data_IF_869810539884
#
_entry.id   IF_869810539884
#
_cell.length_a   1.000
_cell.length_b   1.000
_cell.length_c   1.000
_cell.angle_alpha   90.00
_cell.angle_beta   90.00
_cell.angle_gamma   90.00
#
_symmetry.space_group_name_H-M   'P 1'
#
loop_
_entity.id
_entity.type
_entity.pdbx_description
1 polymer ?
#
# COMPACT_ATOMS: atom_id res chain seq x y z
N UNK A 1 -22.16 6.69 14.78
CA UNK A 1 -22.15 6.94 13.50
C UNK A 1 -20.80 8.16 12.99
N UNK A 2 -20.30 7.52 12.18
CA UNK A 2 -19.57 8.89 11.89
C UNK A 2 -19.70 9.49 11.12
N UNK A 3 -19.67 11.06 11.48
CA UNK A 3 -19.84 12.34 10.99
C UNK A 3 -18.92 12.67 10.17
N UNK A 4 -19.32 12.32 8.89
CA UNK A 4 -18.45 13.12 7.68
C UNK A 4 -18.05 14.47 7.44
N UNK A 5 -18.52 15.42 7.92
CA UNK A 5 -18.28 16.98 7.95
C UNK A 5 -17.39 17.02 8.67
N UNK A 6 -16.89 16.35 10.04
CA UNK A 6 -16.08 16.26 11.04
C UNK A 6 -14.30 15.71 10.12
N UNK A 7 -15.15 14.47 9.69
CA UNK A 7 -13.54 13.65 8.67
C UNK A 7 -13.25 14.85 7.69
N UNK A 8 -14.24 15.73 7.14
CA UNK A 8 -13.40 16.46 5.51
C UNK A 8 -12.67 17.45 6.15
N UNK A 9 -12.97 17.85 7.43
CA UNK A 9 -12.10 19.00 7.93
C UNK A 9 -10.78 18.41 8.08
N UNK A 10 -10.65 17.07 8.25
CA UNK A 10 -8.91 16.44 7.94
C UNK A 10 -8.43 16.76 6.34
N UNK A 11 -8.66 16.92 5.59
CA UNK A 11 -8.44 16.59 4.64
C UNK A 11 -8.30 18.35 3.69
N UNK A 12 -7.14 19.08 3.55
CA UNK A 12 -7.43 20.00 3.23
C UNK A 12 -7.23 20.77 1.60
N UNK A 13 -7.22 19.46 0.77
CA UNK A 13 -7.55 18.92 -0.77
C UNK A 13 -8.80 19.63 -0.87
N UNK A 14 -9.90 19.17 0.13
CA UNK A 14 -11.30 19.45 -0.26
C UNK A 14 -11.99 20.49 -0.07
N UNK A 15 -11.14 21.58 0.51
CA UNK A 15 -11.54 22.98 0.17
C UNK A 15 -11.13 23.79 -0.98
N UNK A 16 -10.57 23.60 -1.59
CA UNK A 16 -9.94 23.74 -3.15
C UNK A 16 -11.03 24.25 -3.77
N UNK A 17 -10.89 25.23 -4.72
CA UNK A 17 -11.71 25.93 -5.91
C UNK A 17 -11.13 25.71 -7.18
N UNK A 18 -11.59 25.39 -8.29
CA UNK A 18 -10.75 25.87 -9.48
C UNK A 18 -10.18 27.03 -10.36
N UNK A 19 -10.18 27.34 -11.04
CA UNK A 19 -10.01 28.86 -11.34
C UNK A 19 -11.27 29.61 -11.95
N UNK A 20 -12.29 29.31 -12.00
CA UNK A 20 -14.05 29.72 -12.04
C UNK A 20 -14.38 30.09 -10.25
N UNK A 21 -13.58 29.42 -9.82
CA UNK A 21 -14.01 29.35 -8.43
C UNK A 21 -14.81 28.75 -7.91
N UNK A 22 -14.88 27.64 -9.21
CA UNK A 22 -15.90 26.37 -8.13
C UNK A 22 -15.44 25.11 -7.39
N UNK A 23 -15.97 24.90 -6.53
CA UNK A 23 -15.80 23.75 -5.42
C UNK A 23 -15.28 22.52 -6.46
N UNK A 24 -14.05 22.33 -6.31
CA UNK A 24 -13.71 20.59 -6.74
C UNK A 24 -14.06 19.87 -6.15
N UNK A 25 -14.93 18.78 -6.73
CA UNK A 25 -15.16 17.79 -6.51
C UNK A 25 -14.29 16.22 -6.26
N UNK A 26 -13.98 15.67 -5.54
CA UNK A 26 -13.64 14.41 -6.13
C UNK A 26 -14.41 12.76 -6.09
N UNK A 27 -14.13 12.69 -7.11
CA UNK A 27 -15.16 11.49 -7.52
C UNK A 27 -14.50 10.13 -7.89
N UNK A 28 -13.04 10.19 -8.48
CA UNK A 28 -12.08 9.16 -8.60
C UNK A 28 -11.40 9.31 -7.91
N UNK A 29 -11.71 8.29 -6.36
CA UNK A 29 -10.71 7.72 -5.28
C UNK A 29 -9.45 6.68 -6.15
N UNK A 30 -9.82 5.81 -7.26
CA UNK A 30 -8.62 5.16 -7.50
C UNK A 30 -8.13 6.22 -8.24
N UNK A 31 -7.75 7.23 -9.29
CA UNK A 31 -7.21 8.03 -9.89
C UNK A 31 -6.34 9.14 -8.69
N UNK A 32 -6.46 9.07 -7.54
CA UNK A 32 -5.51 10.00 -6.26
C UNK A 32 -6.95 10.07 -4.88
N UNK A 33 -6.21 9.12 -3.86
CA UNK A 33 -7.37 9.57 -2.88
C UNK A 33 -6.41 11.09 -2.28
N UNK A 34 -7.44 11.46 -1.66
CA UNK A 34 -7.13 12.45 -0.45
C UNK A 34 -5.90 12.52 0.26
N UNK A 35 -5.47 12.92 0.97
CA UNK A 35 -4.50 12.65 1.79
C UNK A 35 -4.78 13.61 3.36
N UNK A 36 -5.09 12.91 4.65
CA UNK A 36 -5.36 13.93 5.86
C UNK A 36 -4.10 14.85 6.17
N UNK A 37 -4.55 15.81 7.02
CA UNK A 37 -3.36 16.49 7.39
C UNK A 37 -2.13 15.58 8.38
N UNK A 38 -2.95 15.22 9.44
CA UNK A 38 -1.88 13.64 10.16
C UNK A 38 -0.98 13.17 9.42
N UNK A 39 -1.45 12.29 7.98
CA UNK A 39 -0.10 12.20 7.24
C UNK A 39 0.85 13.16 6.20
N UNK A 40 0.07 14.03 6.25
CA UNK A 40 1.64 15.01 5.64
C UNK A 40 2.63 15.30 6.85
N UNK A 41 1.74 15.78 8.15
CA UNK A 41 2.76 16.43 8.95
C UNK A 41 3.68 15.12 9.63
N UNK A 42 2.74 14.07 9.89
CA UNK A 42 4.15 12.73 10.13
C UNK A 42 4.74 12.52 8.97
N UNK A 43 4.88 12.78 7.58
CA UNK A 43 6.00 12.26 6.96
C UNK A 43 6.93 13.19 7.22
N UNK A 44 6.28 14.89 7.07
CA UNK A 44 7.20 16.32 7.52
C UNK A 44 8.12 16.04 8.63
N UNK A 45 7.65 15.54 9.64
CA UNK A 45 8.46 15.51 10.32
C UNK A 45 9.53 14.03 10.73
N UNK A 46 9.53 13.18 9.99
CA UNK A 46 9.73 12.08 9.97
C UNK A 46 11.27 12.61 9.10
N UNK A 47 11.11 13.28 7.91
CA UNK A 47 12.16 13.51 7.34
C UNK A 47 13.19 14.83 8.31
N UNK A 48 12.09 15.59 9.12
CA UNK A 48 12.89 16.80 9.68
C UNK A 48 13.61 16.11 11.24
N UNK A 49 13.23 15.07 11.62
CA UNK A 49 13.81 14.57 12.96
C UNK A 49 15.04 13.15 12.41
N UNK A 50 14.72 12.03 11.21
CA UNK A 50 14.84 10.69 11.42
C UNK A 50 14.94 9.99 10.25
N UNK A 51 14.96 10.64 9.29
CA UNK A 51 15.29 10.45 7.95
C UNK A 51 16.66 9.71 8.01
N UNK A 52 16.93 8.51 8.15
CA UNK A 52 17.92 7.30 7.95
C UNK A 52 17.21 6.09 7.54
N UNK A 53 18.86 5.58 7.51
CA UNK A 53 18.52 3.81 7.18
C UNK A 53 18.54 3.32 8.04
N UNK A 54 17.58 1.70 8.55
CA UNK A 54 17.60 0.88 9.57
C UNK A 54 18.09 0.32 9.94
N UNK A 55 18.07 -0.65 11.15
CA UNK A 55 19.18 -1.32 11.86
C UNK A 55 20.39 -0.60 12.26
N UNK A 56 20.88 0.64 12.58
CA UNK A 56 21.83 1.55 12.57
C UNK A 56 21.91 1.41 13.99
N UNK A 57 22.91 1.74 14.69
CA UNK A 57 23.34 1.64 16.39
C UNK A 57 23.10 3.15 16.36
N UNK A 58 22.59 4.58 15.46
CA UNK A 58 22.76 5.52 15.95
C UNK A 58 21.38 5.98 16.19
N UNK A 59 20.55 7.15 16.70
CA UNK A 59 19.54 7.47 17.38
C UNK A 59 18.63 7.43 16.36
N UNK A 60 18.79 8.10 15.17
CA UNK A 60 17.91 8.30 14.08
C UNK A 60 17.41 7.14 13.50
N UNK A 61 18.44 6.12 13.57
CA UNK A 61 18.12 5.02 12.57
C UNK A 61 17.22 3.85 13.72
N UNK A 62 17.51 3.89 14.96
CA UNK A 62 16.51 3.25 15.99
C UNK A 62 15.24 3.81 16.05
N UNK A 63 15.70 5.20 15.65
CA UNK A 63 13.95 5.84 15.54
C UNK A 63 12.94 5.53 14.06
N UNK A 64 13.86 5.20 13.27
CA UNK A 64 13.21 4.45 11.58
C UNK A 64 12.70 3.13 12.11
N UNK A 65 13.75 2.60 13.03
CA UNK A 65 13.58 0.80 13.33
C UNK A 65 11.89 0.31 14.04
N UNK A 66 11.50 1.97 14.94
CA UNK A 66 10.79 2.19 15.76
C UNK A 66 9.31 2.66 14.95
N UNK A 67 9.66 2.93 13.79
CA UNK A 67 8.90 3.67 12.75
C UNK A 67 7.99 2.42 12.31
N UNK A 68 8.81 1.52 12.05
CA UNK A 68 8.76 0.17 10.90
C UNK A 68 7.81 -0.72 11.78
N UNK A 69 8.47 -0.82 13.33
CA UNK A 69 7.97 -1.74 13.92
C UNK A 69 6.38 -1.30 14.78
N UNK A 70 6.03 -0.25 14.67
CA UNK A 70 5.18 0.16 15.50
C UNK A 70 3.49 0.25 13.97
N UNK A 71 4.51 0.42 12.85
CA UNK A 71 3.67 0.34 11.25
C UNK A 71 3.13 -1.61 11.91
N UNK A 72 4.11 -1.90 11.63
CA UNK A 72 3.53 -4.13 10.83
C UNK A 72 2.96 -4.23 12.47
N UNK A 73 2.83 -3.64 14.00
CA UNK A 73 2.31 -4.19 14.95
C UNK A 73 0.61 -3.67 14.34
N UNK A 74 0.25 -2.13 13.77
CA UNK A 74 -0.93 -1.72 13.84
C UNK A 74 -1.40 -2.19 12.42
N UNK A 75 -0.37 -2.58 11.44
CA UNK A 75 -1.26 -3.07 10.35
C UNK A 75 -1.28 -4.56 11.03
N UNK A 76 -0.73 -5.39 11.64
CA UNK A 76 -1.15 -6.88 12.17
C UNK A 76 -2.95 -6.57 12.94
N UNK A 77 -2.74 -5.66 13.51
CA UNK A 77 -4.06 -5.55 14.33
C UNK A 77 -5.22 -5.61 13.34
N UNK A 78 -4.91 -4.17 12.43
CA UNK A 78 -6.08 -4.07 11.64
C UNK A 78 -6.54 -5.11 10.41
N UNK A 79 -5.39 -5.90 10.43
CA UNK A 79 -5.65 -6.88 9.20
C UNK A 79 -6.34 -8.45 10.05
N UNK A 80 -6.52 -8.07 11.32
CA UNK A 80 -6.69 -9.54 12.35
C UNK A 80 -5.20 -10.51 12.12
N UNK A 81 -4.30 -10.62 11.76
CA UNK A 81 -2.93 -10.97 11.70
C UNK A 81 -2.64 -11.62 13.13
N UNK A 82 -1.51 -12.69 12.95
CA UNK A 82 -1.77 -13.50 14.32
C UNK A 82 -0.36 -12.94 14.76
N UNK A 83 0.17 -11.92 14.13
CA UNK A 83 1.49 -11.79 14.18
C UNK A 83 2.41 -10.19 13.54
N UNK A 84 2.90 -9.35 13.79
CA UNK A 84 3.56 -7.83 13.18
C UNK A 84 4.54 -8.88 11.74
N UNK A 85 5.13 -10.20 12.35
CA UNK A 85 6.22 -10.72 11.11
C UNK A 85 5.58 -11.00 10.15
N UNK A 86 4.27 -11.21 9.78
CA UNK A 86 3.56 -12.14 8.70
C UNK A 86 2.85 -10.56 8.11
N UNK A 87 2.87 -8.92 8.14
CA UNK A 87 2.85 -8.16 7.54
C UNK A 87 4.36 -7.58 6.74
N UNK A 88 4.19 -7.86 5.32
CA UNK A 88 5.30 -7.22 4.53
C UNK A 88 4.59 -6.12 3.99
N UNK A 89 5.63 -4.71 3.84
CA UNK A 89 5.20 -3.41 3.19
C UNK A 89 6.44 -3.63 2.28
N UNK A 90 5.48 -2.69 1.29
CA UNK A 90 6.37 -2.39 0.10
C UNK A 90 5.68 -1.05 -0.19
N UNK A 91 6.11 -0.73 -1.87
CA UNK A 91 5.92 1.01 -2.24
C UNK A 91 4.56 0.91 -2.10
N UNK A 92 3.79 0.02 -3.40
CA UNK A 92 2.55 -0.48 -3.85
C UNK A 92 2.08 -1.64 -3.94
N UNK A 93 0.37 -1.61 -4.20
CA UNK A 93 -0.17 -3.15 -4.38
C UNK A 93 0.73 -3.85 -5.70
N UNK A 94 0.82 -3.16 -6.75
CA UNK A 94 1.79 -4.06 -7.92
C UNK A 94 3.02 -4.64 -7.43
N UNK A 95 3.92 -3.50 -6.91
CA UNK A 95 4.80 -3.97 -6.91
C UNK A 95 5.50 -4.95 -5.93
N UNK A 96 4.47 -5.16 -4.91
CA UNK A 96 4.05 -6.17 -4.15
C UNK A 96 3.89 -7.75 -4.93
N UNK A 97 2.64 -7.41 -5.78
CA UNK A 97 1.98 -8.44 -6.45
C UNK A 97 3.36 -9.06 -7.32
N UNK A 98 4.09 -8.57 -7.90
CA UNK A 98 5.46 -9.03 -8.55
C UNK A 98 6.27 -9.72 -7.72
N UNK A 99 6.67 -8.88 -6.56
CA UNK A 99 7.24 -9.71 -5.88
C UNK A 99 7.14 -11.10 -5.30
N UNK A 100 5.80 -11.02 -4.93
CA UNK A 100 4.99 -12.57 -4.50
C UNK A 100 4.70 -13.09 -5.53
N UNK A 101 4.49 -12.91 -6.47
CA UNK A 101 4.07 -13.59 -7.85
C UNK A 101 5.93 -14.63 -8.17
N UNK A 102 7.15 -13.67 -8.10
CA UNK A 102 8.34 -14.34 -7.70
C UNK A 102 8.74 -15.06 -7.28
N UNK A 103 8.59 -15.21 -5.85
CA UNK A 103 8.55 -15.64 -5.14
C UNK A 103 7.98 -17.10 -5.06
N UNK A 104 6.82 -16.91 -5.33
CA UNK A 104 5.97 -18.33 -5.47
C UNK A 104 6.21 -19.12 -6.90
N UNK A 105 6.73 -18.57 -7.87
CA UNK A 105 7.13 -19.21 -9.09
C UNK A 105 8.27 -20.56 -9.00
N UNK A 106 8.67 -20.49 -7.77
CA UNK A 106 10.03 -21.20 -7.30
C UNK A 106 9.48 -22.57 -6.79
N UNK A 107 7.96 -22.16 -6.55
CA UNK A 107 7.49 -23.44 -5.61
C UNK A 107 6.52 -23.87 -6.36
N UNK A 108 5.72 -23.54 -7.85
CA UNK A 108 5.05 -24.14 -8.54
C UNK A 108 5.94 -24.99 -9.78
N UNK A 109 4.77 -26.11 -10.36
CA UNK A 109 4.97 -26.93 -11.38
C UNK A 109 4.30 -26.69 -12.82
N UNK A 110 5.33 -27.31 -13.47
CA UNK A 110 4.80 -27.16 -14.87
C UNK A 110 3.11 -27.89 -15.08
N UNK A 111 2.26 -26.87 -15.37
CA UNK A 111 1.05 -27.74 -15.62
C UNK A 111 0.14 -26.87 -13.79
N UNK A 112 0.55 -26.85 -13.12
CA UNK A 112 0.48 -26.49 -12.23
C UNK A 112 -1.15 -25.08 -12.46
N UNK A 113 -1.95 -24.84 -11.71
CA UNK A 113 -3.16 -23.79 -11.99
C UNK A 113 -2.93 -22.70 -11.37
N UNK A 114 -3.13 -21.37 -11.59
CA UNK A 114 -3.82 -19.98 -10.70
C UNK A 114 -4.79 -19.48 -11.63
N UNK A 115 -5.95 -19.39 -10.94
CA UNK A 115 -7.27 -18.48 -10.75
C UNK A 115 -6.68 -17.02 -10.94
N UNK A 116 -7.31 -16.23 -12.28
CA UNK A 116 -7.22 -14.81 -11.63
C UNK A 116 -8.99 -14.49 -12.37
N UNK A 117 -9.61 -13.19 -12.27
CA UNK A 117 -10.71 -12.88 -12.56
C UNK A 117 -10.31 -11.51 -13.85
N UNK A 118 -11.43 -11.64 -14.77
CA UNK A 118 -11.46 -10.55 -15.73
C UNK A 118 -11.95 -9.06 -14.91
N UNK A 119 -12.14 -8.99 -14.05
CA UNK A 119 -12.75 -7.80 -13.02
C UNK A 119 -11.37 -7.55 -12.31
N UNK A 120 -10.47 -7.98 -12.19
CA UNK A 120 -9.00 -7.67 -11.14
C UNK A 120 -8.66 -6.33 -11.96
N UNK A 121 -8.10 -5.56 -11.34
CA UNK A 121 -7.29 -4.71 -11.98
C UNK A 121 -5.65 -5.61 -12.30
N UNK A 122 -5.27 -4.90 -13.64
CA UNK A 122 -4.12 -5.05 -14.08
C UNK A 122 -2.80 -5.37 -12.99
N UNK A 123 -3.24 -4.34 -12.35
CA UNK A 123 -1.75 -4.66 -10.96
C UNK A 123 -1.93 -5.85 -10.25
N UNK A 124 -3.08 -6.50 -10.32
CA UNK A 124 -3.18 -8.10 -10.03
C UNK A 124 -3.07 -8.99 -10.92
N UNK A 125 -3.76 -8.68 -11.91
CA UNK A 125 -3.72 -9.56 -13.55
C UNK A 125 -2.27 -9.37 -14.21
N UNK A 126 -1.76 -8.88 -14.28
CA UNK A 126 -0.15 -8.99 -14.81
C UNK A 126 0.98 -9.65 -14.07
N UNK A 127 1.10 -9.45 -12.72
CA UNK A 127 1.94 -10.39 -11.87
C UNK A 127 1.88 -11.55 -11.75
N UNK A 128 0.81 -12.24 -12.12
CA UNK A 128 0.77 -13.72 -12.46
C UNK A 128 0.99 -14.06 -13.91
N UNK A 129 1.33 -13.28 -14.61
CA UNK A 129 1.75 -13.88 -15.95
C UNK A 129 2.83 -14.22 -16.66
N UNK A 130 3.82 -13.86 -15.31
CA UNK A 130 5.58 -14.31 -14.94
C UNK A 130 5.45 -15.62 -14.76
N UNK A 131 3.98 -16.46 -13.86
CA UNK A 131 4.53 -17.75 -13.58
C UNK A 131 4.05 -18.54 -14.90
N UNK A 132 3.79 -18.30 -16.09
CA UNK A 132 3.39 -18.90 -17.25
C UNK A 132 5.03 -19.07 -17.38
N UNK A 133 6.32 -18.50 -17.76
CA UNK A 133 7.46 -18.58 -17.81
C UNK A 133 8.01 -20.06 -17.10
N UNK A 134 7.26 -20.32 -15.82
CA UNK A 134 7.62 -21.71 -15.35
C UNK A 134 6.94 -22.99 -15.93
N UNK A 135 5.22 -22.46 -16.55
CA UNK A 135 4.60 -23.68 -17.41
C UNK A 135 3.70 -23.63 -16.76
N UNK A 136 3.01 -22.70 -15.77
CA UNK A 136 1.95 -22.63 -14.94
C UNK A 136 0.64 -22.23 -16.30
N UNK A 137 -0.34 -23.06 -15.39
CA UNK A 137 -1.49 -22.29 -16.98
C UNK A 137 -2.24 -21.20 -15.82
N UNK A 138 -2.60 -20.12 -16.46
CA UNK A 138 -3.42 -18.60 -15.72
C UNK A 138 -4.93 -18.98 -16.47
N UNK A 139 -5.64 -19.04 -15.84
CA UNK A 139 -7.70 -19.62 -15.78
C UNK A 139 -8.10 -18.22 -15.45
N UNK A 140 -8.37 -17.39 -16.27
CA UNK A 140 -9.29 -16.17 -16.86
C UNK A 140 -10.39 -17.04 -16.21
N UNK A 141 -11.34 -16.02 -15.46
CA UNK A 141 -12.90 -16.10 -14.90
C UNK A 141 -13.80 -14.55 -14.99
#
# INVERSE_FOLDING_TARGET
MINSSEIRDFFPSIGRVDHNNNQIIYLDGPGGTQVPIQVIEAISQYYIRSNANTHGEFITSQETDKVMDDLRLKMSEFLCSNSPETISIGQNMTSLNYSLARALSKQFNSGDEVIITELDHEANRGPWKVLEEAGVKLIEV
#
